data_IF_554794583492
#
_entry.id   IF_554794583492
#
_cell.length_a   1.000
_cell.length_b   1.000
_cell.length_c   1.000
_cell.angle_alpha   90.00
_cell.angle_beta   90.00
_cell.angle_gamma   90.00
#
_symmetry.space_group_name_H-M   'P 1'
#
loop_
_entity.id
_entity.type
_entity.pdbx_description
1 polymer ?
#
# COMPACT_ATOMS: atom_id res chain seq x y z
N UNK A 1 -23.96 -28.96 -12.48
CA UNK A 1 -22.70 -28.39 -12.74
C UNK A 1 -22.15 -27.98 -11.40
N UNK A 2 -20.80 -28.15 -11.62
CA UNK A 2 -19.81 -27.69 -10.19
C UNK A 2 -18.64 -26.74 -10.75
N UNK A 3 -18.31 -26.09 -9.84
CA UNK A 3 -16.79 -25.05 -10.17
C UNK A 3 -15.81 -25.59 -9.04
N UNK A 4 -14.79 -25.49 -9.89
CA UNK A 4 -13.90 -25.89 -9.16
C UNK A 4 -12.54 -25.06 -9.33
N UNK A 5 -12.33 -24.27 -7.85
CA UNK A 5 -11.58 -22.74 -8.09
C UNK A 5 -10.44 -23.57 -8.16
N UNK A 6 -9.44 -22.52 -8.62
CA UNK A 6 -8.04 -22.86 -7.96
C UNK A 6 -7.39 -23.03 -6.83
N UNK A 7 -8.14 -22.63 -5.54
CA UNK A 7 -8.01 -22.11 -4.31
C UNK A 7 -9.38 -22.42 -3.87
N UNK A 8 -9.57 -22.89 -2.68
CA UNK A 8 -10.61 -22.87 -1.72
C UNK A 8 -11.98 -24.32 -2.39
N UNK A 9 -12.66 -24.84 -1.89
CA UNK A 9 -13.57 -25.48 -1.89
C UNK A 9 -14.82 -25.80 -3.11
N UNK A 10 -14.60 -26.73 -3.34
CA UNK A 10 -15.75 -27.46 -4.69
C UNK A 10 -16.95 -26.72 -4.44
N UNK A 11 -17.73 -25.71 -5.18
CA UNK A 11 -18.50 -24.92 -4.72
C UNK A 11 -19.71 -26.21 -6.47
N UNK A 12 -20.61 -26.75 -5.30
CA UNK A 12 -21.60 -27.71 -5.77
C UNK A 12 -22.71 -27.13 -6.65
N UNK A 13 -22.99 -25.60 -6.03
CA UNK A 13 -24.18 -25.09 -6.44
C UNK A 13 -23.54 -23.46 -7.06
N UNK A 14 -23.41 -23.97 -8.39
CA UNK A 14 -22.72 -22.57 -9.10
C UNK A 14 -23.86 -21.39 -9.45
N UNK A 15 -24.61 -21.51 -9.72
CA UNK A 15 -25.84 -20.75 -10.03
C UNK A 15 -26.45 -19.78 -8.71
N UNK A 16 -26.66 -20.19 -7.63
CA UNK A 16 -26.97 -20.08 -6.61
C UNK A 16 -25.68 -19.36 -5.66
N UNK A 17 -24.67 -19.56 -6.18
CA UNK A 17 -23.18 -19.09 -6.09
C UNK A 17 -22.86 -17.93 -6.51
N UNK A 18 -22.89 -17.83 -7.62
CA UNK A 18 -22.60 -16.64 -8.73
C UNK A 18 -23.87 -15.16 -8.39
N UNK A 19 -24.87 -15.99 -7.95
CA UNK A 19 -26.17 -15.15 -7.90
C UNK A 19 -25.63 -14.00 -6.37
N UNK A 20 -25.72 -14.57 -5.74
CA UNK A 20 -24.75 -14.16 -4.08
C UNK A 20 -23.93 -13.40 -4.28
N UNK A 21 -22.59 -13.73 -5.37
CA UNK A 21 -21.57 -12.89 -5.35
C UNK A 21 -21.82 -11.28 -6.37
N UNK A 22 -22.68 -12.00 -7.45
CA UNK A 22 -23.00 -10.30 -8.36
C UNK A 22 -24.18 -9.38 -7.53
N UNK A 23 -24.96 -10.40 -6.60
CA UNK A 23 -25.52 -9.00 -5.75
C UNK A 23 -24.61 -8.31 -4.35
N UNK A 24 -23.72 -9.01 -3.97
CA UNK A 24 -22.30 -8.77 -2.89
C UNK A 24 -21.81 -7.61 -3.57
N UNK A 25 -20.92 -8.15 -5.04
CA UNK A 25 -20.02 -7.17 -5.60
C UNK A 25 -20.62 -6.10 -6.32
N UNK A 26 -21.79 -5.85 -6.47
CA UNK A 26 -22.57 -4.58 -6.65
C UNK A 26 -22.65 -3.57 -5.58
N UNK A 27 -22.83 -4.21 -4.16
CA UNK A 27 -22.60 -3.55 -3.36
C UNK A 27 -20.94 -2.72 -2.83
N UNK A 28 -20.67 -3.58 -2.89
CA UNK A 28 -18.77 -3.57 -2.90
C UNK A 28 -18.53 -2.43 -3.44
N UNK A 29 -18.75 -2.30 -5.24
CA UNK A 29 -18.93 -1.38 -6.38
C UNK A 29 -19.63 -0.07 -5.76
N UNK A 30 -20.59 0.00 -5.35
CA UNK A 30 -21.09 0.81 -4.95
C UNK A 30 -20.17 1.92 -3.77
N UNK A 31 -19.98 1.26 -2.61
CA UNK A 31 -18.90 1.52 -1.72
C UNK A 31 -17.63 2.33 -2.08
N UNK A 32 -16.95 1.52 -3.52
CA UNK A 32 -15.87 2.00 -4.17
C UNK A 32 -16.06 3.07 -4.92
N UNK A 33 -16.68 3.33 -5.83
CA UNK A 33 -17.20 4.48 -6.69
C UNK A 33 -17.64 5.67 -6.23
N UNK A 34 -18.04 5.71 -4.97
CA UNK A 34 -18.56 6.74 -4.10
C UNK A 34 -17.42 7.69 -3.66
N UNK A 35 -16.20 6.95 -3.68
CA UNK A 35 -15.14 7.98 -2.84
C UNK A 35 -13.77 7.49 -3.66
N UNK A 36 -13.79 6.76 -5.20
CA UNK A 36 -12.71 6.81 -5.47
C UNK A 36 -11.90 8.37 -6.51
N UNK A 37 -10.84 7.73 -6.65
CA UNK A 37 -9.93 8.62 -7.03
C UNK A 37 -9.64 8.89 -8.14
N UNK A 38 -10.21 7.71 -8.83
CA UNK A 38 -10.10 7.45 -10.12
C UNK A 38 -11.23 8.97 -11.21
N UNK A 39 -12.45 9.26 -10.06
CA UNK A 39 -12.96 9.98 -11.08
C UNK A 39 -12.60 11.14 -11.18
N UNK A 40 -11.19 11.55 -10.67
CA UNK A 40 -10.91 12.95 -10.75
C UNK A 40 -10.03 12.99 -12.61
N UNK A 41 -9.61 12.27 -12.82
CA UNK A 41 -9.18 12.29 -14.18
C UNK A 41 -10.09 11.73 -15.47
N UNK A 42 -11.41 10.90 -14.90
CA UNK A 42 -12.06 10.04 -15.82
C UNK A 42 -13.37 10.41 -15.43
N UNK A 43 -13.80 11.24 -15.21
CA UNK A 43 -15.13 11.92 -14.40
C UNK A 43 -16.42 10.92 -15.65
N UNK A 44 -16.40 11.44 -16.84
CA UNK A 44 -17.49 11.24 -17.73
C UNK A 44 -17.41 9.30 -17.76
N UNK A 45 -16.22 8.84 -18.25
CA UNK A 45 -15.95 7.47 -18.19
C UNK A 45 -16.46 6.65 -16.86
N UNK A 46 -16.01 6.54 -16.13
CA UNK A 46 -16.42 6.26 -14.54
C UNK A 46 -18.25 6.78 -14.51
N UNK A 47 -18.98 7.39 -14.91
CA UNK A 47 -20.48 7.55 -15.00
C UNK A 47 -20.85 6.72 -15.83
N UNK A 48 -20.31 6.33 -16.63
CA UNK A 48 -20.93 5.48 -17.92
C UNK A 48 -20.54 4.18 -17.71
N UNK A 49 -19.41 3.90 -17.02
CA UNK A 49 -19.43 2.59 -16.21
C UNK A 49 -20.10 2.44 -15.25
N UNK A 50 -20.11 3.28 -14.08
CA UNK A 50 -21.34 2.83 -13.02
C UNK A 50 -22.37 2.64 -13.85
N UNK A 51 -23.05 3.48 -14.79
CA UNK A 51 -24.41 3.27 -15.19
C UNK A 51 -24.51 1.48 -16.02
N UNK A 52 -23.15 1.27 -16.62
CA UNK A 52 -23.46 0.09 -17.38
C UNK A 52 -23.43 -1.22 -16.17
N UNK A 53 -22.45 -0.90 -15.14
CA UNK A 53 -22.22 -2.17 -14.22
C UNK A 53 -23.43 -2.10 -13.27
N UNK A 54 -23.59 -0.92 -12.71
CA UNK A 54 -25.00 -1.01 -11.77
C UNK A 54 -26.32 -0.58 -12.19
N UNK A 55 -26.69 -0.38 -13.44
CA UNK A 55 -27.70 0.27 -13.72
C UNK A 55 -28.10 2.01 -13.56
N UNK A 56 -28.73 2.16 -14.54
CA UNK A 56 -29.40 3.63 -14.69
C UNK A 56 -31.14 3.79 -14.41
N UNK A 57 -31.29 4.89 -13.42
CA UNK A 57 -30.39 5.85 -12.28
C UNK A 57 -30.04 4.64 -11.29
N UNK A 58 -28.50 5.13 -11.21
CA UNK A 58 -28.12 4.35 -9.89
C UNK A 58 -27.98 4.97 -8.50
N UNK A 59 -27.71 4.41 -7.46
CA UNK A 59 -27.40 5.00 -6.44
C UNK A 59 -26.44 5.27 -5.19
N UNK A 60 -25.57 5.16 -6.63
CA UNK A 60 -24.23 5.90 -6.16
C UNK A 60 -23.91 7.11 -4.90
N UNK A 61 -23.50 7.43 -4.20
CA UNK A 61 -23.28 9.02 -3.27
C UNK A 61 -22.21 8.90 -3.66
N UNK A 62 -22.11 9.96 -4.58
CA UNK A 62 -21.17 10.80 -5.42
C UNK A 62 -20.33 11.58 -4.45
N UNK A 63 -19.41 11.42 -3.57
CA UNK A 63 -18.64 12.96 -2.75
C UNK A 63 -18.33 13.69 -3.81
N UNK A 64 -19.05 14.47 -3.55
CA UNK A 64 -18.30 16.10 -3.88
C UNK A 64 -16.69 16.36 -4.30
N UNK A 65 -16.18 16.39 -5.19
CA UNK A 65 -14.41 16.94 -5.41
C UNK A 65 -14.20 17.52 -4.26
N UNK A 66 -13.44 17.83 -3.60
CA UNK A 66 -12.24 18.57 -2.74
C UNK A 66 -11.98 19.99 -3.28
N UNK A 67 -12.14 20.84 -2.52
CA UNK A 67 -11.80 22.38 -2.91
C UNK A 67 -10.07 22.04 -3.67
N UNK A 68 -9.91 22.59 -4.62
CA UNK A 68 -8.59 22.94 -5.69
C UNK A 68 -8.04 24.29 -5.48
N UNK A 69 -6.86 24.35 -5.39
CA UNK A 69 -6.04 25.46 -5.40
C UNK A 69 -5.42 25.97 -6.83
N UNK A 70 -6.28 27.00 -7.61
CA UNK A 70 -5.74 27.22 -9.09
C UNK A 70 -5.46 27.90 -9.12
N UNK A 71 -4.96 29.09 -8.55
CA UNK A 71 -4.39 30.76 -8.59
C UNK A 71 -3.17 30.79 -7.32
N UNK A 72 -3.21 30.27 -6.80
CA UNK A 72 -1.99 30.30 -5.49
C UNK A 72 -0.93 29.28 -5.16
N UNK A 73 -0.50 28.45 -5.81
CA UNK A 73 0.39 27.40 -5.26
C UNK A 73 1.73 28.48 -4.71
N UNK A 74 2.02 28.16 -3.38
CA UNK A 74 3.00 28.54 -2.94
C UNK A 74 4.34 28.62 -3.94
N UNK A 75 4.72 29.50 -4.10
CA UNK A 75 6.17 29.76 -4.86
C UNK A 75 7.74 28.75 -4.75
N UNK A 76 7.44 28.39 -3.26
CA UNK A 76 8.56 27.56 -3.30
C UNK A 76 8.37 25.99 -3.43
N UNK A 77 6.80 25.86 -3.59
CA UNK A 77 6.39 24.21 -4.27
C UNK A 77 6.30 23.77 -5.88
N UNK A 78 7.15 23.27 -6.11
CA UNK A 78 7.14 22.90 -7.45
C UNK A 78 6.92 21.68 -8.03
N UNK A 79 5.63 21.17 -8.83
CA UNK A 79 5.65 20.00 -8.75
C UNK A 79 5.75 19.34 -10.57
N UNK A 80 6.73 18.17 -10.51
CA UNK A 80 7.14 18.13 -11.74
C UNK A 80 7.05 15.95 -12.00
N UNK A 81 6.14 16.22 -12.93
CA UNK A 81 5.10 14.99 -13.20
C UNK A 81 4.71 14.37 -12.37
N UNK A 82 5.57 13.08 -11.36
CA UNK A 82 5.11 12.43 -10.37
C UNK A 82 5.92 12.69 -9.24
N UNK A 83 6.69 13.52 -9.40
CA UNK A 83 7.67 14.26 -8.16
C UNK A 83 7.23 15.56 -7.38
N UNK A 84 7.51 16.26 -6.39
CA UNK A 84 7.27 17.16 -5.87
C UNK A 84 8.59 17.95 -5.31
N UNK A 85 8.80 19.21 -5.79
CA UNK A 85 10.20 20.07 -5.30
C UNK A 85 10.10 20.84 -4.23
N UNK A 86 10.72 21.51 -3.27
CA UNK A 86 10.14 22.24 -2.15
C UNK A 86 12.06 23.10 -2.09
N UNK A 87 11.55 24.12 -2.65
CA UNK A 87 12.49 25.16 -2.86
C UNK A 87 13.23 26.01 -1.95
N UNK A 88 14.22 26.13 -1.98
CA UNK A 88 14.47 27.57 -0.76
C UNK A 88 15.11 28.71 -1.49
N UNK A 89 15.04 29.93 -0.92
CA UNK A 89 15.79 31.01 -1.07
C UNK A 89 17.01 31.01 -2.09
N UNK A 90 17.79 30.02 -1.23
CA UNK A 90 19.49 30.10 -1.92
C UNK A 90 19.71 29.05 -2.97
N UNK A 91 18.45 28.58 -4.10
CA UNK A 91 18.15 27.30 -5.08
C UNK A 91 18.71 26.02 -4.36
N UNK A 92 18.77 25.51 -2.88
CA UNK A 92 18.53 24.23 -2.57
C UNK A 92 17.64 23.60 -2.77
N UNK A 93 17.40 22.59 -2.73
CA UNK A 93 16.03 21.74 -2.88
C UNK A 93 15.64 19.97 -1.58
N UNK A 94 14.53 20.23 -1.87
CA UNK A 94 14.32 18.66 -1.02
C UNK A 94 12.86 18.32 -1.59
N UNK A 95 13.69 16.95 -2.40
CA UNK A 95 12.87 16.37 -3.26
C UNK A 95 12.13 15.13 -2.60
N UNK A 96 10.69 15.36 -2.98
CA UNK A 96 9.47 14.44 -3.09
C UNK A 96 9.40 12.92 -4.13
N UNK A 97 9.87 12.01 -4.26
CA UNK A 97 9.77 10.65 -4.58
C UNK A 97 10.48 11.46 -6.38
N UNK A 98 11.19 10.28 -6.96
CA UNK A 98 11.38 9.82 -8.19
C UNK A 98 11.84 8.58 -8.39
N UNK A 99 10.77 8.08 -9.48
CA UNK A 99 10.95 6.64 -10.23
C UNK A 99 10.61 7.17 -11.50
N UNK A 100 10.12 8.62 -12.05
CA UNK A 100 9.86 8.46 -13.88
C UNK A 100 11.41 9.29 -14.27
N UNK A 101 11.76 8.79 -15.48
CA UNK A 101 12.80 9.36 -16.13
C UNK A 101 12.24 10.93 -16.88
N UNK A 102 11.31 11.32 -16.46
CA UNK A 102 10.68 12.77 -16.98
C UNK A 102 11.27 13.47 -15.86
N UNK A 103 10.97 13.24 -14.67
CA UNK A 103 11.51 14.01 -13.01
C UNK A 103 12.68 14.21 -13.28
N UNK A 104 13.76 13.19 -13.17
CA UNK A 104 15.34 13.12 -13.42
C UNK A 104 15.88 13.85 -14.18
N UNK A 105 15.33 14.05 -15.79
CA UNK A 105 15.72 14.78 -16.74
C UNK A 105 15.32 15.84 -16.21
N UNK A 106 14.29 16.19 -15.99
CA UNK A 106 13.55 18.00 -15.08
C UNK A 106 14.96 18.47 -14.18
N UNK A 107 15.05 17.45 -13.38
CA UNK A 107 16.09 18.09 -12.07
C UNK A 107 17.34 18.45 -13.00
N UNK A 108 17.91 17.32 -13.86
CA UNK A 108 19.13 17.87 -14.37
C UNK A 108 19.11 19.07 -15.35
N UNK A 109 17.92 19.12 -15.87
CA UNK A 109 17.62 20.52 -16.22
C UNK A 109 17.58 22.09 -15.86
N UNK A 110 17.07 21.54 -14.38
CA UNK A 110 17.00 23.04 -13.12
C UNK A 110 18.59 23.06 -13.07
N UNK A 111 19.42 21.94 -12.99
CA UNK A 111 20.77 21.84 -12.06
C UNK A 111 21.42 22.75 -13.06
N UNK A 112 21.72 22.44 -14.18
CA UNK A 112 22.10 22.86 -15.33
C UNK A 112 22.25 24.35 -15.77
N UNK A 113 20.45 24.57 -15.39
CA UNK A 113 19.90 26.05 -15.42
C UNK A 113 20.57 26.96 -14.28
N UNK A 114 21.66 26.46 -13.39
CA UNK A 114 21.73 26.66 -11.94
C UNK A 114 20.50 27.15 -11.45
N UNK A 115 19.27 27.34 -11.47
CA UNK A 115 18.10 26.75 -10.90
C UNK A 115 17.69 26.17 -9.47
N UNK A 116 18.16 25.22 -9.64
CA UNK A 116 19.10 24.13 -8.43
C UNK A 116 20.43 23.90 -8.57
N UNK A 117 20.97 24.38 -6.99
CA UNK A 117 22.22 24.41 -6.96
C UNK A 117 22.47 23.18 -6.16
N UNK A 118 21.85 22.90 -5.12
CA UNK A 118 22.05 21.74 -4.10
C UNK A 118 20.57 20.62 -4.04
N UNK A 119 20.47 19.64 -3.91
CA UNK A 119 19.31 18.69 -3.50
C UNK A 119 19.70 18.00 -2.14
N UNK A 120 19.57 18.65 -1.30
CA UNK A 120 20.19 18.15 0.29
C UNK A 120 19.00 17.26 0.87
N UNK A 121 18.02 16.61 0.23
CA UNK A 121 17.30 15.59 0.63
C UNK A 121 16.49 15.13 -0.42
N UNK A 122 16.08 13.94 -0.33
CA UNK A 122 14.83 12.80 -0.49
C UNK A 122 14.35 12.34 0.02
N UNK A 123 13.28 12.56 0.21
CA UNK A 123 11.73 11.81 0.85
C UNK A 123 10.69 10.71 -0.14
N UNK A 124 11.11 9.51 0.36
CA UNK A 124 10.09 8.62 -0.41
C UNK A 124 8.67 8.11 0.62
N UNK A 125 7.41 8.53 -0.37
CA UNK A 125 6.37 8.55 -0.06
C UNK A 125 5.73 7.15 0.46
N UNK A 126 6.16 6.33 -0.97
CA UNK A 126 5.80 4.54 -1.02
C UNK A 126 6.84 3.72 -1.58
N UNK A 127 6.78 2.81 -1.89
CA UNK A 127 7.76 1.82 -2.72
C UNK A 127 7.13 1.53 -3.90
N UNK A 128 6.09 1.82 -4.54
CA UNK A 128 5.96 2.02 -6.20
C UNK A 128 7.32 2.36 -7.07
N UNK A 129 7.06 1.29 -7.81
CA UNK A 129 8.40 1.82 -9.34
C UNK A 129 8.31 3.24 -9.32
N UNK A 130 7.12 3.84 -9.81
CA UNK A 130 6.74 5.07 -10.39
C UNK A 130 7.29 6.06 -9.46
N UNK A 131 7.91 6.01 -8.44
CA UNK A 131 8.13 6.79 -7.07
C UNK A 131 9.81 6.32 -6.29
N UNK A 132 10.03 4.93 -6.81
CA UNK A 132 11.64 4.40 -6.22
C UNK A 132 12.32 4.18 -7.33
N UNK A 133 12.47 3.93 -8.20
CA UNK A 133 13.27 3.22 -9.47
C UNK A 133 14.51 4.22 -9.80
N UNK A 134 14.04 5.36 -10.14
CA UNK A 134 15.14 6.55 -10.23
C UNK A 134 16.27 7.23 -8.45
N UNK A 135 15.76 7.04 -7.40
CA UNK A 135 16.20 7.02 -6.36
C UNK A 135 17.38 6.86 -6.14
N UNK A 136 18.18 5.59 -6.87
CA UNK A 136 19.80 5.29 -6.60
C UNK A 136 20.49 6.20 -7.59
N UNK A 137 19.55 6.39 -8.76
CA UNK A 137 20.23 7.17 -9.81
C UNK A 137 20.18 9.08 -9.08
N UNK A 138 19.33 9.83 -8.87
CA UNK A 138 19.20 10.94 -7.84
C UNK A 138 20.41 10.63 -6.36
N UNK A 139 20.42 9.38 -5.92
CA UNK A 139 21.13 9.54 -4.98
C UNK A 139 23.20 9.88 -5.66
N UNK A 140 23.44 9.23 -6.47
CA UNK A 140 24.39 9.33 -7.21
C UNK A 140 25.36 10.38 -8.12
N UNK A 141 23.47 11.13 -8.34
CA UNK A 141 23.99 12.39 -9.11
C UNK A 141 23.86 13.70 -8.52
N UNK A 142 23.45 13.20 -7.11
CA UNK A 142 23.07 14.66 -6.13
C UNK A 142 23.85 14.63 -4.40
N UNK A 143 24.02 13.09 -4.17
CA UNK A 143 24.98 12.86 -3.30
C UNK A 143 23.75 13.88 -2.04
N UNK A 144 22.10 13.38 -1.96
CA UNK A 144 21.57 13.50 -0.94
C UNK A 144 21.15 12.44 -0.54
N UNK A 145 20.98 12.24 0.99
CA UNK A 145 19.88 11.54 2.14
C UNK A 145 18.94 11.36 1.41
N UNK A 146 18.73 10.02 2.01
CA UNK A 146 16.98 9.53 1.32
C UNK A 146 16.47 9.24 2.64
N UNK A 147 15.06 9.98 2.92
CA UNK A 147 14.45 10.04 4.08
C UNK A 147 13.34 9.00 4.40
N UNK A 148 12.69 8.31 4.84
CA UNK A 148 11.77 7.01 5.23
C UNK A 148 11.49 7.15 6.30
N UNK A 149 10.26 6.59 7.37
CA UNK A 149 9.90 5.59 8.31
C UNK A 149 10.44 4.55 8.14
N UNK A 150 10.49 3.65 9.09
CA UNK A 150 10.57 2.32 9.64
C UNK A 150 10.22 1.79 8.75
N UNK A 151 8.84 1.83 8.35
CA UNK A 151 7.66 0.97 7.83
C UNK A 151 8.19 0.61 6.26
N UNK A 152 8.77 1.44 5.70
CA UNK A 152 9.87 1.44 4.47
C UNK A 152 10.43 1.03 4.10
N UNK A 153 11.30 0.31 5.30
CA UNK A 153 13.13 0.62 5.24
C UNK A 153 13.05 -1.10 4.55
N UNK A 154 12.69 -1.99 5.15
CA UNK A 154 12.42 -3.60 4.86
C UNK A 154 12.23 -3.65 2.89
N UNK A 155 10.93 -3.27 2.95
CA UNK A 155 10.69 -3.34 1.56
C UNK A 155 11.29 -2.24 0.44
N UNK A 156 12.05 -1.51 0.41
CA UNK A 156 12.97 -0.92 -0.11
C UNK A 156 14.10 -1.30 -0.15
N UNK A 157 15.14 -2.09 0.89
CA UNK A 157 16.07 -2.55 0.94
C UNK A 157 16.26 -3.61 0.06
N UNK A 158 14.87 -5.04 0.39
CA UNK A 158 15.00 -5.97 -0.24
C UNK A 158 13.54 -6.18 -0.99
N UNK A 159 13.49 -5.51 -1.83
CA UNK A 159 11.89 -5.47 -2.57
C UNK A 159 11.13 -7.05 -2.60
N UNK A 160 12.35 -7.87 -3.54
CA UNK A 160 12.29 -9.40 -3.27
C UNK A 160 11.28 -10.40 -1.67
N UNK A 161 11.38 -9.24 -1.06
CA UNK A 161 10.95 -10.40 0.23
C UNK A 161 9.72 -10.19 0.28
N UNK A 162 9.35 -9.40 -0.85
CA UNK A 162 8.01 -8.75 -0.63
C UNK A 162 6.90 -9.94 -1.86
N UNK A 163 5.79 -9.73 -1.48
CA UNK A 163 4.56 -10.19 -2.42
C UNK A 163 3.85 -9.17 -2.60
N UNK A 164 4.66 -8.25 -3.19
CA UNK A 164 3.70 -6.55 -3.49
C UNK A 164 3.55 -6.37 -4.62
N UNK A 165 2.26 -5.81 -4.96
CA UNK A 165 2.75 -4.83 -6.60
C UNK A 165 3.63 -3.97 -6.53
N UNK A 166 4.21 -3.54 -8.26
CA UNK A 166 4.18 -2.56 -8.82
C UNK A 166 6.04 -1.82 -7.31
N UNK A 167 6.83 -3.39 -7.26
CA UNK A 167 7.58 -3.13 -6.65
C UNK A 167 8.83 -2.95 -7.66
N UNK A 168 9.83 -1.93 -7.04
CA UNK A 168 10.62 -1.72 -7.62
C UNK A 168 11.94 -3.10 -7.71
N UNK A 169 12.68 -3.09 -8.99
CA UNK A 169 13.68 -4.27 -8.71
C UNK A 169 15.18 -3.40 -8.40
N UNK A 170 15.05 -2.58 -7.62
CA UNK A 170 16.38 -1.73 -7.49
C UNK A 170 16.39 -1.44 -6.13
N UNK A 171 16.93 -2.48 -4.94
CA UNK A 171 16.88 -2.44 -3.64
C UNK A 171 17.84 -1.00 -3.19
N UNK A 172 17.16 0.02 -2.42
CA UNK A 172 17.33 1.21 -1.85
C UNK A 172 17.99 1.10 -0.85
N UNK A 173 19.26 1.07 -0.65
CA UNK A 173 20.22 1.19 0.33
C UNK A 173 20.88 2.64 1.30
N UNK A 174 21.24 2.36 2.48
CA UNK A 174 21.88 3.33 3.28
C UNK A 174 20.26 4.57 3.55
N UNK A 175 19.25 4.28 3.86
CA UNK A 175 18.09 4.97 4.26
C UNK A 175 18.37 5.56 5.77
N UNK A 176 17.99 6.80 5.37
CA UNK A 176 17.55 7.76 7.20
C UNK A 176 16.45 7.34 7.66
N UNK A 177 16.29 6.54 8.54
CA UNK A 177 15.22 6.67 9.36
C UNK A 177 14.67 7.46 10.19
N UNK A 178 12.79 7.80 9.99
CA UNK A 178 12.64 9.06 10.32
C UNK A 178 11.64 8.36 11.51
N UNK A 179 11.54 9.05 12.89
CA UNK A 179 10.28 7.95 13.89
C UNK A 179 9.25 8.77 13.32
N UNK A 180 7.86 8.48 13.87
CA UNK A 180 6.99 8.79 13.82
C UNK A 180 6.30 10.51 14.54
N UNK A 181 6.30 11.57 13.64
CA UNK A 181 6.36 13.17 13.93
C UNK A 181 7.20 13.50 14.00
N UNK A 182 8.51 12.82 14.17
CA UNK A 182 10.22 13.25 14.10
C UNK A 182 10.17 14.20 13.09
N UNK A 183 10.95 15.96 13.69
CA UNK A 183 10.82 16.84 13.22
C UNK A 183 12.42 17.44 12.84
N UNK A 184 12.55 17.83 11.18
CA UNK A 184 14.12 18.16 11.05
C UNK A 184 13.67 19.72 10.75
N UNK A 185 14.59 20.80 10.93
CA UNK A 185 14.87 22.14 10.35
C UNK A 185 15.66 22.17 9.28
N UNK A 186 14.87 22.76 8.04
CA UNK A 186 15.45 22.58 6.72
C UNK A 186 15.33 23.99 6.43
N UNK A 187 16.60 24.97 6.27
CA UNK A 187 16.26 26.13 5.93
C UNK A 187 15.30 26.99 6.48
N UNK A 188 14.29 27.69 5.79
CA UNK A 188 13.08 28.42 6.69
C UNK A 188 11.46 27.43 6.81
N UNK A 189 11.91 25.95 6.95
CA UNK A 189 11.34 25.21 6.58
C UNK A 189 11.19 24.00 8.03
N UNK A 190 10.02 23.62 8.50
CA UNK A 190 10.02 22.99 8.84
C UNK A 190 8.95 21.52 8.48
N UNK A 191 10.33 20.51 8.62
CA UNK A 191 9.85 18.70 8.09
C UNK A 191 9.52 17.78 8.71
N UNK A 192 7.95 17.31 9.39
CA UNK A 192 7.56 16.15 10.04
C UNK A 192 7.40 15.01 9.06
N UNK A 193 7.85 14.19 9.66
CA UNK A 193 7.67 12.50 8.96
C UNK A 193 6.48 12.02 9.73
N UNK A 194 5.73 11.18 8.81
CA UNK A 194 4.82 10.74 9.34
C UNK A 194 4.24 9.09 8.76
N UNK A 195 4.30 7.81 9.37
CA UNK A 195 3.62 6.79 8.71
C UNK A 195 1.91 6.98 8.46
N UNK A 196 1.61 7.01 7.11
CA UNK A 196 0.87 7.38 6.68
C UNK A 196 0.16 6.28 5.46
N UNK A 197 -0.38 5.21 6.07
CA UNK A 197 -0.47 3.78 5.21
C UNK A 197 -1.69 3.91 4.56
N UNK A 198 -1.75 4.89 3.41
CA UNK A 198 -2.69 5.03 2.88
C UNK A 198 -3.30 3.77 1.44
N UNK A 199 -2.79 4.33 0.14
CA UNK A 199 -3.06 3.71 -0.61
C UNK A 199 -1.83 2.20 -1.14
N UNK A 200 -0.88 1.69 0.13
CA UNK A 200 -0.19 0.63 0.43
C UNK A 200 0.19 0.96 1.83
N UNK A 201 0.39 -0.29 2.66
CA UNK A 201 0.69 -0.28 4.02
C UNK A 201 2.03 0.61 4.62
N UNK A 202 3.19 0.32 3.35
CA UNK A 202 4.37 0.91 3.34
C UNK A 202 4.27 2.43 2.34
N UNK A 203 3.73 2.76 3.41
CA UNK A 203 3.43 4.68 2.62
C UNK A 203 3.61 5.66 3.96
N UNK A 204 4.26 6.73 3.58
CA UNK A 204 5.17 7.66 4.48
C UNK A 204 3.82 9.01 3.97
N UNK A 205 4.17 10.06 4.61
CA UNK A 205 3.47 11.32 4.61
C UNK A 205 4.27 12.53 5.03
N UNK A 206 4.58 13.63 4.73
CA UNK A 206 5.32 14.78 4.72
C UNK A 206 4.69 16.06 5.15
N UNK A 207 4.64 16.30 6.21
CA UNK A 207 4.05 17.57 6.60
C UNK A 207 5.19 18.58 6.05
N UNK A 208 5.03 20.07 5.21
CA UNK A 208 6.44 20.67 5.25
C UNK A 208 5.41 22.03 5.45
N UNK A 209 5.82 22.74 6.76
CA UNK A 209 5.50 23.91 7.10
C UNK A 209 6.67 25.50 6.71
N UNK A 210 6.76 26.47 6.15
CA UNK A 210 7.49 27.43 6.22
C UNK A 210 7.17 28.28 6.73
N UNK A 211 8.44 29.18 7.50
CA UNK A 211 8.21 30.09 8.28
C UNK A 211 7.33 31.34 8.54
N UNK A 212 6.59 31.27 7.22
CA UNK A 212 5.65 31.99 6.50
C UNK A 212 4.05 32.06 7.12
N UNK A 213 3.88 31.11 7.81
CA UNK A 213 2.75 29.76 8.31
C UNK A 213 2.22 29.04 6.74
N UNK A 214 2.32 29.22 5.77
CA UNK A 214 2.23 27.91 4.53
C UNK A 214 2.91 26.84 4.92
N UNK A 215 1.82 25.89 4.69
CA UNK A 215 1.72 24.29 4.79
C UNK A 215 1.44 23.40 3.66
N UNK A 216 1.95 22.38 3.46
CA UNK A 216 1.79 21.57 2.65
C UNK A 216 1.92 20.12 3.33
N UNK A 217 1.14 19.25 3.15
CA UNK A 217 1.08 17.26 3.49
C UNK A 217 0.86 16.93 2.30
N UNK A 218 2.32 16.53 2.23
CA UNK A 218 2.52 15.31 0.71
C UNK A 218 1.94 14.14 1.15
N UNK A 219 0.48 13.52 0.58
CA UNK A 219 -0.32 12.44 0.73
C UNK A 219 0.36 11.12 0.26
N UNK A 220 1.59 11.44 -0.44
CA UNK A 220 1.77 9.93 -1.64
C UNK A 220 0.21 10.43 -2.67
N UNK A 221 0.16 9.14 -3.47
CA UNK A 221 -0.71 8.70 -3.85
C UNK A 221 -2.08 8.62 -3.41
N UNK A 222 -2.04 8.69 -1.92
CA UNK A 222 -3.19 8.14 -0.98
C UNK A 222 -4.48 8.74 -1.40
N UNK A 223 -4.72 10.15 -1.96
CA UNK A 223 -5.45 11.17 -2.18
C UNK A 223 -5.79 12.28 -2.59
N UNK A 224 -6.87 12.26 -3.79
CA UNK A 224 -6.93 12.85 -4.92
C UNK A 224 -8.86 13.94 -4.87
N UNK A 225 -8.49 15.27 -5.32
CA UNK A 225 -9.26 15.97 -4.92
C UNK A 225 -11.01 15.07 -5.26
N UNK A 226 -10.76 13.92 -5.32
CA UNK A 226 -12.38 13.00 -5.86
C UNK A 226 -12.48 11.92 -4.70
N UNK A 227 -11.22 11.67 -3.97
CA UNK A 227 -11.22 10.32 -2.94
C UNK A 227 -10.01 9.99 -2.95
N UNK A 228 -10.46 8.76 -2.03
CA UNK A 228 -8.61 7.38 -1.83
C UNK A 228 -8.62 6.95 -3.63
N UNK A 229 -7.39 6.81 -3.38
CA UNK A 229 -6.72 5.76 -4.53
C UNK A 229 -6.53 4.51 -4.21
N UNK A 230 -7.43 3.43 -3.84
CA UNK A 230 -7.78 2.59 -3.61
C UNK A 230 -7.45 1.47 -4.06
N UNK A 231 -6.56 1.31 -4.86
CA UNK A 231 -6.80 0.05 -6.09
C UNK A 231 -6.85 -0.91 -5.50
N UNK A 232 -6.38 -1.61 -4.56
CA UNK A 232 -6.28 -2.55 -3.68
C UNK A 232 -7.48 -2.81 -2.58
N UNK A 233 -8.90 -2.23 -3.10
CA UNK A 233 -10.21 -2.03 -2.28
C UNK A 233 -10.55 -3.02 -1.78
N UNK A 234 -10.39 -4.11 -2.29
CA UNK A 234 -10.84 -5.77 -1.36
C UNK A 234 -9.99 -5.79 -0.56
N UNK A 235 -8.63 -5.35 -0.10
CA UNK A 235 -8.10 -5.68 0.77
C UNK A 235 -8.48 -5.30 1.85
N UNK A 236 -8.91 -6.13 2.99
CA UNK A 236 -9.22 -5.51 4.98
C UNK A 236 -8.15 -4.94 5.15
N UNK A 237 -6.98 -5.53 5.44
CA UNK A 237 -6.14 -4.80 5.98
C UNK A 237 -5.80 -3.21 5.62
N UNK A 238 -6.32 -2.53 4.79
CA UNK A 238 -6.33 -0.86 4.65
C UNK A 238 -7.51 -0.60 5.27
N UNK A 239 -8.38 -1.15 5.62
CA UNK A 239 -9.68 -1.27 7.10
C UNK A 239 -9.29 -0.82 8.52
N UNK A 240 -8.33 -1.39 8.71
CA UNK A 240 -8.10 -1.12 10.17
C UNK A 240 -7.87 0.46 10.54
N UNK A 241 -8.54 0.36 11.96
CA UNK A 241 -8.67 1.53 12.60
C UNK A 241 -7.19 2.06 12.90
N UNK A 242 -6.40 1.31 13.50
CA UNK A 242 -4.91 1.83 13.49
C UNK A 242 -3.86 1.64 12.24
N UNK A 243 -4.19 1.66 10.78
CA UNK A 243 -3.33 1.03 9.92
C UNK A 243 -4.48 0.95 8.85
N UNK A 244 -4.00 1.66 7.55
CA UNK A 244 -4.68 1.67 6.14
C UNK A 244 -5.32 3.28 6.27
N UNK A 245 -6.85 3.44 5.50
CA UNK A 245 -7.25 4.40 5.03
C UNK A 245 -8.22 5.07 6.45
N UNK A 246 -8.25 4.35 7.27
CA UNK A 246 -9.23 4.61 8.42
C UNK A 246 -8.15 5.82 9.20
N UNK A 247 -7.11 5.00 9.48
CA UNK A 247 -5.99 5.54 10.10
C UNK A 247 -5.82 7.31 9.50
N UNK A 248 -5.12 7.44 8.05
CA UNK A 248 -5.12 8.30 7.88
C UNK A 248 -6.33 9.30 7.58
N UNK A 249 -7.82 8.73 7.16
CA UNK A 249 -8.55 9.84 7.32
C UNK A 249 -8.67 10.34 8.78
N UNK A 250 -8.43 9.66 9.89
CA UNK A 250 -8.21 10.43 11.41
C UNK A 250 -7.07 11.59 11.55
N UNK A 251 -6.03 11.27 10.86
CA UNK A 251 -4.72 12.23 10.79
C UNK A 251 -5.11 13.15 10.23
N UNK A 252 -5.68 12.92 9.17
CA UNK A 252 -6.28 14.27 8.02
C UNK A 252 -7.38 15.24 8.91
N UNK A 253 -8.00 14.58 9.47
CA UNK A 253 -9.19 15.19 10.51
C UNK A 253 -8.82 16.57 11.58
N UNK A 254 -7.49 15.56 11.98
CA UNK A 254 -6.40 16.84 12.79
C UNK A 254 -5.40 17.87 12.12
N UNK A 255 -5.48 17.91 11.14
CA UNK A 255 -4.70 18.77 10.24
C UNK A 255 -5.36 20.33 10.71
N UNK A 256 -4.27 21.32 10.76
CA UNK A 256 -5.00 22.75 10.39
C UNK A 256 -5.79 23.06 9.62
N UNK A 257 -6.76 23.26 9.22
CA UNK A 257 -7.67 23.52 8.19
C UNK A 257 -6.63 24.62 7.14
N UNK A 258 -5.54 24.98 7.36
CA UNK A 258 -4.73 25.70 6.19
C UNK A 258 -3.94 25.08 5.60
N UNK A 259 -3.50 23.50 6.05
CA UNK A 259 -2.44 22.80 5.00
C UNK A 259 -3.15 22.51 3.84
N UNK A 260 -2.55 22.46 2.80
CA UNK A 260 -2.92 22.12 1.49
C UNK A 260 -2.60 20.49 1.49
N UNK A 261 -3.12 19.52 0.54
CA UNK A 261 -2.86 18.15 0.12
C UNK A 261 -1.83 18.21 -0.75
N UNK A 262 -1.36 17.45 -0.62
CA UNK A 262 -0.54 17.07 -2.31
C UNK A 262 -0.96 16.22 -3.01
N UNK A 263 -1.07 15.73 -3.79
CA UNK A 263 -0.60 14.26 -3.98
C UNK A 263 0.24 14.29 -5.74
N UNK A 264 0.95 12.90 -5.91
CA UNK A 264 2.37 12.96 -6.35
C UNK A 264 1.90 12.95 -8.08
N UNK A 265 0.74 12.37 -8.40
CA UNK A 265 0.42 12.78 -9.69
C UNK A 265 -0.66 13.88 -10.03
N UNK A 266 -0.64 14.58 -9.36
CA UNK A 266 -1.49 15.85 -9.60
C UNK A 266 -0.80 17.01 -9.44
N UNK A 267 -1.04 18.27 -10.05
CA UNK A 267 -0.76 19.54 -10.26
C UNK A 267 -1.29 20.26 -9.15
N UNK A 268 -2.69 20.56 -9.26
CA UNK A 268 -2.70 21.60 -7.97
C UNK A 268 -2.76 20.68 -6.75
N UNK A 269 -2.76 21.67 -5.53
CA UNK A 269 -3.05 21.56 -3.98
C UNK A 269 -4.36 21.11 -4.21
N UNK A 270 -5.05 20.98 -2.95
CA UNK A 270 -5.95 20.85 -2.36
C UNK A 270 -6.47 20.81 -1.07
N UNK A 271 -7.80 20.91 -0.54
CA UNK A 271 -7.78 20.38 0.82
C UNK A 271 -9.85 20.09 0.50
N UNK A 272 -9.76 19.01 1.62
CA UNK A 272 -10.94 18.38 2.07
C UNK A 272 -11.70 19.06 3.17
N UNK A 273 -12.96 19.09 3.27
CA UNK A 273 -13.73 19.55 3.95
C UNK A 273 -13.88 18.29 4.91
N UNK A 274 -14.45 19.10 6.90
CA UNK A 274 -14.99 17.56 7.13
C UNK A 274 -16.05 17.06 6.51
N UNK A 275 -17.17 17.56 5.96
CA UNK A 275 -18.15 16.46 5.40
C UNK A 275 -17.33 15.58 4.71
N UNK A 276 -16.16 16.45 3.84
CA UNK A 276 -15.77 14.87 3.37
C UNK A 276 -15.13 13.64 3.43
N UNK A 277 -14.17 14.10 4.41
CA UNK A 277 -13.09 13.37 5.39
C UNK A 277 -14.24 12.44 6.32
N UNK A 278 -15.74 12.80 6.98
CA UNK A 278 -16.53 11.85 7.78
C UNK A 278 -17.50 11.36 6.84
N UNK A 279 -17.58 11.36 5.59
CA UNK A 279 -18.46 10.76 4.05
C UNK A 279 -17.09 9.21 3.92
N UNK A 280 -15.89 9.81 3.72
CA UNK A 280 -14.98 9.12 3.66
C UNK A 280 -14.84 7.93 4.56
N UNK A 281 -14.66 8.04 5.94
CA UNK A 281 -14.50 7.55 6.93
C UNK A 281 -15.66 6.67 6.75
N UNK A 282 -17.38 7.14 6.76
CA UNK A 282 -18.23 6.43 7.07
C UNK A 282 -18.75 5.26 5.53
N UNK A 283 -18.13 5.51 4.53
CA UNK A 283 -17.84 4.56 3.69
C UNK A 283 -17.00 3.70 3.85
N UNK A 284 -15.91 3.96 4.26
CA UNK A 284 -15.15 2.40 4.92
C UNK A 284 -15.23 1.95 5.74
N UNK A 285 -16.07 2.25 6.50
CA UNK A 285 -16.50 1.81 8.09
C UNK A 285 -17.23 0.62 7.64
N UNK A 286 -19.10 1.16 6.27
CA UNK A 286 -19.27 0.29 5.70
C UNK A 286 -18.84 -0.59 5.02
N UNK A 287 -18.07 -0.74 3.98
CA UNK A 287 -17.36 -1.33 3.64
C UNK A 287 -16.82 -3.26 3.82
N UNK A 288 -15.67 -2.56 5.20
CA UNK A 288 -15.46 -3.79 6.12
C UNK A 288 -16.56 -4.78 5.85
N UNK A 289 -17.65 -4.66 6.39
CA UNK A 289 -18.80 -5.75 6.56
C UNK A 289 -19.00 -6.33 5.60
N UNK A 290 -19.16 -5.63 4.12
CA UNK A 290 -19.61 -6.15 2.63
C UNK A 290 -18.76 -6.50 2.66
N UNK A 291 -16.72 -6.68 2.73
CA UNK A 291 -15.62 -7.45 2.75
C UNK A 291 -15.49 -8.61 3.02
N UNK A 292 -16.08 -8.42 4.07
CA UNK A 292 -16.22 -9.95 5.43
C UNK A 292 -17.35 -10.88 4.68
N UNK A 293 -18.51 -10.57 3.61
CA UNK A 293 -19.46 -11.26 3.22
C UNK A 293 -19.91 -11.17 2.22
N UNK A 294 -18.45 -10.83 1.33
CA UNK A 294 -18.08 -10.64 -0.37
C UNK A 294 -18.44 -12.40 -0.70
N UNK A 295 -17.73 -13.26 -0.90
CA UNK A 295 -17.67 -14.48 -1.18
C UNK A 295 -18.84 -15.31 -0.65
N UNK A 296 -19.64 -16.42 -1.34
CA UNK A 296 -20.73 -17.03 -1.37
C UNK A 296 -20.57 -18.10 -0.14
N UNK A 297 -19.56 -18.52 0.34
CA UNK A 297 -19.66 -18.96 1.25
C UNK A 297 -20.33 -19.21 2.64
N UNK A 298 -19.60 -17.55 3.05
CA UNK A 298 -20.19 -16.69 4.21
C UNK A 298 -19.21 -16.93 5.44
N UNK A 299 -17.94 -17.24 4.67
CA UNK A 299 -17.15 -17.10 5.91
C UNK A 299 -15.83 -16.88 6.35
N UNK A 300 -16.27 -15.72 7.02
CA UNK A 300 -15.45 -13.76 7.11
C UNK A 300 -14.05 -14.52 6.82
N UNK A 301 -13.37 -15.58 7.49
CA UNK A 301 -11.59 -15.88 7.21
C UNK A 301 -11.42 -16.44 6.07
N UNK A 302 -11.98 -16.42 4.87
CA UNK A 302 -12.04 -16.77 3.62
C UNK A 302 -12.61 -15.62 2.84
N UNK A 303 -11.48 -14.77 2.97
CA UNK A 303 -11.99 -13.29 1.84
C UNK A 303 -11.38 -13.69 0.78
N UNK A 304 -11.59 -12.45 0.23
CA UNK A 304 -10.83 -11.85 -1.14
C UNK A 304 -9.39 -11.36 -1.08
N UNK A 305 -8.84 -11.23 0.16
CA UNK A 305 -7.74 -10.76 0.40
C UNK A 305 -6.97 -11.63 0.87
N UNK A 306 -6.04 -12.28 -0.38
CA UNK A 306 -4.85 -13.33 0.26
C UNK A 306 -4.16 -12.86 0.80
N UNK A 307 -3.86 -11.60 1.52
CA UNK A 307 -2.64 -11.32 2.06
C UNK A 307 -3.43 -11.48 3.67
N UNK A 308 -4.42 -11.97 3.99
CA UNK A 308 -4.97 -11.96 5.61
C UNK A 308 -3.59 -12.95 6.40
N UNK A 309 -3.11 -13.95 5.16
CA UNK A 309 -2.25 -15.17 5.18
C UNK A 309 -0.88 -14.89 4.77
N UNK A 310 0.40 -14.73 4.89
CA UNK A 310 1.33 -14.38 4.66
C UNK A 310 2.67 -14.95 4.63
N UNK A 311 3.57 -15.48 4.18
CA UNK A 311 5.25 -15.64 4.46
C UNK A 311 6.25 -14.59 3.91
N UNK A 312 6.61 -14.34 4.83
CA UNK A 312 7.94 -13.58 5.13
C UNK A 312 9.18 -13.91 5.39
N UNK A 313 10.35 -14.28 4.34
CA UNK A 313 10.41 -13.29 2.78
C UNK A 313 9.61 -14.44 2.27
N UNK A 314 9.23 -13.34 0.78
CA UNK A 314 8.26 -14.13 -0.26
C UNK A 314 9.50 -14.78 -1.18
N UNK A 315 10.02 -13.94 -1.66
CA UNK A 315 11.57 -14.47 -2.54
C UNK A 315 12.64 -14.50 -1.52
N UNK A 316 13.27 -15.17 -1.43
CA UNK A 316 14.80 -14.89 -0.96
C UNK A 316 16.32 -15.84 -1.93
N UNK A 317 17.16 -15.00 -1.79
CA UNK A 317 18.39 -15.66 -2.48
C UNK A 317 19.41 -16.26 -1.14
N UNK A 318 19.64 -17.38 -1.63
CA UNK A 318 20.07 -17.92 -0.66
C UNK A 318 21.51 -19.27 -1.24
N UNK A 319 22.04 -20.08 -0.28
CA UNK A 319 22.80 -20.74 -0.87
C UNK A 319 22.74 -22.21 -0.24
N UNK A 320 23.22 -22.83 -1.04
CA UNK A 320 23.32 -24.65 -0.54
C UNK A 320 23.78 -24.55 0.68
N UNK A 321 23.24 -25.40 1.94
CA UNK A 321 23.90 -25.30 2.80
C UNK A 321 23.27 -24.65 3.91
N UNK A 322 22.75 -23.85 3.73
CA UNK A 322 22.29 -22.43 4.29
C UNK A 322 20.85 -22.69 5.47
N UNK A 323 20.69 -21.94 6.16
CA UNK A 323 19.09 -21.99 6.84
C UNK A 323 18.51 -20.80 6.52
N UNK A 324 16.93 -21.21 5.92
CA UNK A 324 16.05 -19.17 6.02
C UNK A 324 14.77 -19.36 7.12
N UNK A 325 15.26 -18.39 7.84
CA UNK A 325 13.94 -17.94 8.79
C UNK A 325 12.81 -17.39 8.19
N UNK A 326 11.51 -17.70 7.91
CA UNK A 326 10.85 -17.96 7.62
C UNK A 326 9.09 -17.15 8.77
N UNK A 327 8.74 -16.57 8.55
CA UNK A 327 7.55 -15.93 9.06
C UNK A 327 6.20 -16.08 8.41
N UNK A 328 5.51 -16.73 9.51
CA UNK A 328 4.04 -16.97 9.19
C UNK A 328 3.37 -15.60 9.82
N UNK A 329 2.32 -15.05 9.34
CA UNK A 329 1.43 -14.20 9.62
C UNK A 329 -0.14 -14.51 8.94
N UNK A 330 -0.95 -14.76 10.05
CA UNK A 330 -2.25 -15.03 9.97
C UNK A 330 -3.42 -14.26 10.70
N UNK A 331 -4.24 -13.33 9.59
CA UNK A 331 -4.69 -12.20 10.68
C UNK A 331 -6.45 -13.19 10.79
N UNK A 332 -7.13 -13.61 12.14
CA UNK A 332 -8.52 -13.83 12.38
C UNK A 332 -9.57 -12.70 12.02
N UNK A 333 -10.27 -12.70 11.17
CA UNK A 333 -11.42 -11.66 10.56
C UNK A 333 -12.39 -12.26 11.56
N UNK A 334 -12.51 -13.47 12.45
CA UNK A 334 -14.30 -13.65 13.19
C UNK A 334 -14.07 -12.84 14.31
N UNK A 335 -15.21 -13.01 14.85
CA UNK A 335 -15.47 -12.14 16.44
C UNK A 335 -15.54 -13.30 17.27
N UNK A 336 -14.60 -14.57 17.09
CA UNK A 336 -14.35 -15.87 17.87
C UNK A 336 -13.01 -16.03 17.60
N UNK A 337 -12.36 -16.90 18.91
CA UNK A 337 -11.34 -17.07 18.39
C UNK A 337 -11.16 -18.68 17.46
N UNK A 338 -10.20 -18.73 16.53
CA UNK A 338 -9.70 -19.50 15.54
C UNK A 338 -8.25 -20.33 15.96
N UNK A 339 -8.63 -21.57 15.50
CA UNK A 339 -7.69 -22.33 15.37
C UNK A 339 -6.83 -22.44 13.91
N UNK A 340 -5.52 -22.12 13.52
CA UNK A 340 -5.33 -22.06 12.43
C UNK A 340 -4.08 -23.45 11.85
N UNK A 341 -4.11 -24.23 11.44
CA UNK A 341 -3.37 -25.61 10.80
C UNK A 341 -3.09 -24.94 9.77
N UNK A 342 -1.41 -24.90 9.75
CA UNK A 342 -0.50 -25.03 8.50
C UNK A 342 0.49 -25.57 8.26
N UNK A 343 -0.05 -26.91 7.59
CA UNK A 343 1.30 -28.01 6.70
C UNK A 343 2.04 -26.79 5.88
N UNK A 344 2.80 -27.50 5.95
CA UNK A 344 4.48 -27.01 4.73
C UNK A 344 4.55 -28.04 3.73
N UNK A 345 4.73 -27.49 2.58
CA UNK A 345 4.89 -28.37 1.95
C UNK A 345 6.55 -27.55 0.91
N UNK A 346 7.81 -28.54 0.96
CA UNK A 346 8.94 -28.02 0.48
C UNK A 346 9.39 -29.58 -0.40
N UNK A 347 10.46 -29.11 -1.60
CA UNK A 347 11.16 -29.75 -2.22
C UNK A 347 12.25 -30.44 -1.15
N UNK A 348 12.15 -31.76 -1.48
CA UNK A 348 13.02 -33.08 -0.97
C UNK A 348 14.09 -32.57 -0.09
N UNK A 349 15.12 -31.79 -0.95
CA UNK A 349 16.36 -31.06 -0.33
C UNK A 349 15.84 -29.81 0.33
N UNK A 350 14.98 -29.75 1.42
CA UNK A 350 14.75 -28.80 2.21
C UNK A 350 14.29 -29.43 3.48
N UNK A 351 14.40 -29.24 4.82
CA UNK A 351 14.31 -29.70 5.98
C UNK A 351 13.82 -28.14 6.82
N UNK A 352 12.41 -28.76 6.93
CA UNK A 352 11.46 -27.69 7.76
C UNK A 352 11.97 -28.15 9.68
N UNK A 353 12.02 -26.91 10.27
CA UNK A 353 11.92 -27.36 11.78
C UNK A 353 10.51 -27.62 12.15
N UNK A 354 9.12 -27.00 11.72
CA UNK A 354 7.78 -26.76 11.67
C UNK A 354 6.94 -27.47 10.77
N UNK A 355 6.92 -28.61 10.15
CA UNK A 355 6.29 -29.24 9.25
C UNK A 355 4.93 -28.60 9.56
N UNK A 356 4.48 -28.76 10.26
CA UNK A 356 3.05 -28.56 10.97
C UNK A 356 3.02 -27.07 12.18
N UNK A 357 2.34 -26.29 12.21
CA UNK A 357 2.42 -25.08 12.87
C UNK A 357 0.59 -25.39 13.33
N UNK A 358 0.44 -24.87 14.69
CA UNK A 358 -1.01 -24.41 14.70
C UNK A 358 -0.90 -23.61 15.75
N UNK A 359 -1.79 -22.19 14.97
CA UNK A 359 -2.20 -21.35 15.95
C UNK A 359 -3.57 -20.66 16.28
N UNK A 360 -3.33 -20.46 17.57
CA UNK A 360 -5.09 -20.55 18.30
C UNK A 360 -4.87 -18.65 18.05
N UNK A 361 -5.68 -17.91 17.07
CA UNK A 361 -5.90 -16.72 17.21
C UNK A 361 -6.68 -15.93 17.94
N UNK A 362 -6.70 -14.99 19.03
CA UNK A 362 -7.81 -14.22 19.04
C UNK A 362 -8.63 -13.67 18.15
N UNK A 363 -10.00 -13.03 18.69
CA UNK A 363 -10.47 -12.32 17.77
C UNK A 363 -10.09 -10.68 16.99
N UNK A 364 -9.94 -10.96 15.52
CA UNK A 364 -9.49 -9.47 15.14
C UNK A 364 -8.00 -9.10 15.14
N UNK A 365 -7.32 -10.39 15.30
CA UNK A 365 -5.96 -10.57 15.42
C UNK A 365 -4.78 -11.07 14.73
N UNK A 366 -3.96 -10.70 14.62
CA UNK A 366 -2.59 -11.60 13.95
C UNK A 366 -2.12 -12.66 14.60
N UNK A 367 -1.74 -13.29 14.31
CA UNK A 367 -0.85 -14.87 14.75
C UNK A 367 0.30 -14.36 13.89
N UNK A 368 1.35 -14.90 14.77
CA UNK A 368 2.50 -14.64 14.11
C UNK A 368 3.43 -16.26 14.62
N UNK A 369 4.34 -17.01 13.30
CA UNK A 369 5.17 -17.43 14.14
C UNK A 369 6.35 -17.83 12.85
N UNK A 370 7.67 -17.99 13.48
CA UNK A 370 8.70 -18.04 13.05
C UNK A 370 9.21 -19.55 12.94
N UNK A 371 9.53 -20.21 11.80
CA UNK A 371 10.57 -21.25 11.51
C UNK A 371 11.61 -21.32 10.82
N UNK A 372 12.00 -22.39 10.41
CA UNK A 372 13.41 -22.57 9.59
C UNK A 372 13.39 -23.55 8.74
N UNK A 373 13.74 -23.24 7.25
CA UNK A 373 14.01 -23.79 6.04
C UNK A 373 15.57 -24.08 6.12
N UNK A 374 16.02 -25.31 6.73
CA UNK A 374 17.30 -25.58 6.06
C UNK A 374 17.60 -26.24 5.03
N UNK A 375 18.55 -25.79 3.74
CA UNK A 375 18.64 -26.41 2.98
C UNK A 375 19.90 -27.05 2.42
N UNK A 376 19.63 -27.95 2.04
CA UNK A 376 21.14 -29.22 1.52
C UNK A 376 21.95 -28.78 1.10
N UNK A 377 23.11 -29.58 1.43
CA UNK A 377 24.29 -28.73 0.82
C UNK A 377 24.23 -29.47 -0.94
N UNK A 378 23.34 -30.11 -1.15
CA UNK A 378 23.01 -31.10 -2.07
C UNK A 378 22.30 -30.59 -3.23
N UNK A 379 21.38 -29.37 -2.62
CA UNK A 379 20.13 -28.72 -3.34
C UNK A 379 20.51 -28.49 -4.69
N UNK A 380 19.80 -28.76 -5.45
CA UNK A 380 19.92 -28.03 -7.29
C UNK A 380 19.69 -26.17 -6.71
N UNK A 381 20.19 -25.87 -8.05
CA UNK A 381 20.39 -24.78 -8.51
C UNK A 381 19.54 -24.16 -9.02
N UNK A 382 18.45 -23.02 -8.52
CA UNK A 382 17.39 -22.56 -9.17
C UNK A 382 16.41 -22.43 -8.49
N UNK A 383 14.95 -21.95 -8.62
CA UNK A 383 14.00 -21.45 -8.06
C UNK A 383 13.02 -22.41 -7.14
N UNK A 384 13.51 -22.62 -6.16
CA UNK A 384 12.71 -23.80 -5.23
C UNK A 384 11.18 -22.83 -4.34
N UNK A 385 10.02 -23.84 -4.15
CA UNK A 385 8.97 -23.24 -3.80
C UNK A 385 8.56 -23.61 -2.64
N UNK A 386 8.63 -23.11 -1.56
CA UNK A 386 7.40 -23.57 -0.90
C UNK A 386 6.33 -22.83 -0.46
N UNK A 387 5.04 -24.38 -0.31
CA UNK A 387 3.98 -23.73 -0.13
C UNK A 387 3.33 -23.89 1.28
N UNK A 388 2.22 -23.13 1.58
CA UNK A 388 1.60 -23.56 2.84
C UNK A 388 -0.06 -23.53 2.83
N UNK A 389 -0.44 -24.86 3.07
CA UNK A 389 -2.03 -25.49 3.21
C UNK A 389 -1.95 -25.11 4.31
N UNK A 390 -3.13 -24.07 4.15
CA UNK A 390 -3.95 -23.65 5.35
C UNK A 390 -5.32 -24.67 5.57
N UNK A 391 -5.89 -24.89 6.89
CA UNK A 391 -6.98 -25.24 7.52
C UNK A 391 -7.49 -24.53 8.87
N UNK A 392 -8.72 -24.51 8.96
CA UNK A 392 -9.13 -24.00 9.47
C UNK A 392 -10.79 -24.55 9.63
N UNK A 393 -11.47 -24.68 11.21
CA UNK A 393 -12.36 -25.17 11.25
C UNK A 393 -13.12 -26.48 10.17
N UNK A 394 -14.07 -26.26 9.03
CA UNK A 394 -14.01 -27.65 7.77
C UNK A 394 -13.42 -27.01 6.92
N UNK A 395 -12.97 -25.82 6.75
CA UNK A 395 -12.21 -25.49 5.75
C UNK A 395 -10.73 -26.22 5.64
N UNK A 396 -10.43 -26.77 4.36
CA UNK A 396 -9.08 -26.63 3.77
C UNK A 396 -9.08 -26.09 2.43
N UNK A 397 -7.98 -24.70 2.53
CA UNK A 397 -7.92 -23.90 1.21
C UNK A 397 -6.79 -24.67 0.68
N UNK A 398 -6.35 -25.74 0.74
CA UNK A 398 -4.69 -26.38 0.33
C UNK A 398 -3.88 -25.11 0.15
N UNK A 399 -2.79 -25.14 -0.78
CA UNK A 399 -1.54 -24.45 -1.18
C UNK A 399 -1.97 -23.11 -1.30
N UNK A 400 -2.84 -22.32 0.22
CA UNK A 400 -3.35 -20.67 0.01
C UNK A 400 -2.16 -19.96 -0.52
N UNK A 401 -1.33 -20.13 0.59
CA UNK A 401 0.82 -18.88 0.07
C UNK A 401 1.57 -20.06 0.11
N UNK A 402 2.32 -18.60 -0.68
CA UNK A 402 3.74 -19.77 -1.08
C UNK A 402 4.78 -18.43 -0.72
N UNK A 403 5.76 -18.80 -0.78
CA UNK A 403 7.22 -18.33 -1.04
C UNK A 403 8.09 -19.27 -1.66
N UNK A 404 9.32 -18.71 -2.03
CA UNK A 404 10.24 -18.92 -3.02
C UNK A 404 11.65 -19.11 -2.61
N UNK A 405 13.03 -19.89 -2.82
CA UNK A 405 13.78 -19.62 -2.70
C UNK A 405 14.96 -20.11 -3.86
N UNK A 406 15.65 -18.59 -4.45
CA UNK A 406 16.88 -18.68 -5.21
C UNK A 406 18.52 -19.04 -4.59
N UNK A 407 18.90 -20.57 -5.27
CA UNK A 407 19.78 -20.67 -5.04
C UNK A 407 21.10 -20.50 -6.15
#
# INVERSE_FOLDING_TARGET
DVLIPCRGPIIKDPDVAIQKLITRIRSLYQSYLSITAQRWNHTDRMITLTNHILGSPNTVDWMPFASVIKDKTPSWYQHINNSNLIMANDSAAFLIDCGSKQSFDALLKLKRSGRLKRLEGLFITHYHDDHTDLVNDIVKEFGCPVYVTKELKGILENPGAYHMPCLTNRPIQNLTIMQEGQKISWKDFKLTFFYFPGQTLYHDGLLCEKSNGEAIFFTGDSFTPAGIDDYCFQNRNFLHPETGYLYCLDFLKKLPQNVLLSNQHLKPLFTFSRQQLDHMTMVLQNRNSILNDLLPWDNVNYGTDEQWMSLYPHGVKSEPGTTVEYTLKIFNHSDVPKTFQVEFKTPASFQIDHKIISLVIEPHSEGIQKFNVKISKKASLGISILTANVKFDEWDLREWSEAYIEL
#
